data_IF_685342538398
#
_entry.id   IF_685342538398
#
_cell.length_a   1.000
_cell.length_b   1.000
_cell.length_c   1.000
_cell.angle_alpha   90.00
_cell.angle_beta   90.00
_cell.angle_gamma   90.00
#
_symmetry.space_group_name_H-M   'P 1'
#
loop_
_entity.id
_entity.type
_entity.pdbx_description
1 polymer ?
#
# COMPACT_ATOMS: atom_id res chain seq x y z
N UNK A 1 -11.93 -2.08 29.30
CA UNK A 1 -11.38 -1.58 30.02
C UNK A 1 -10.62 -0.09 28.52
N UNK A 2 -11.76 0.57 28.29
CA UNK A 2 -11.47 1.87 27.07
C UNK A 2 -10.72 2.48 27.58
N UNK A 3 -9.52 2.87 26.76
CA UNK A 3 -8.52 3.61 26.84
C UNK A 3 -9.14 5.52 26.04
N UNK A 4 -9.65 6.28 27.03
CA UNK A 4 -9.76 7.28 26.59
C UNK A 4 -8.70 8.28 26.19
N UNK A 5 -7.78 7.91 25.17
CA UNK A 5 -6.94 8.36 24.45
C UNK A 5 -6.98 9.58 23.82
N UNK A 6 -6.56 10.96 24.20
CA UNK A 6 -6.94 12.13 22.88
C UNK A 6 -5.82 11.69 22.56
N UNK A 7 -5.93 11.60 20.77
CA UNK A 7 -5.01 11.68 20.21
C UNK A 7 -4.30 12.83 20.36
N UNK A 8 -2.77 12.60 19.25
CA UNK A 8 -1.68 14.15 19.90
C UNK A 8 -2.58 15.11 18.77
N UNK A 9 -3.45 15.39 18.23
CA UNK A 9 -4.20 16.35 16.86
C UNK A 9 -5.34 17.13 17.88
N UNK A 10 -5.77 16.52 19.71
CA UNK A 10 -6.85 16.68 20.36
C UNK A 10 -5.77 17.51 21.78
N UNK A 11 -4.71 17.23 21.85
CA UNK A 11 -3.81 18.20 22.68
C UNK A 11 -3.46 19.53 21.86
N UNK A 12 -2.82 19.61 21.02
CA UNK A 12 -2.58 20.79 20.23
C UNK A 12 -3.75 21.34 19.83
N UNK A 13 -5.54 21.35 19.91
CA UNK A 13 -5.95 22.16 19.82
C UNK A 13 -6.46 22.61 21.12
N UNK A 14 -6.56 21.99 22.10
CA UNK A 14 -6.38 22.48 23.70
C UNK A 14 -5.57 23.56 23.95
N UNK A 15 -4.34 23.23 23.54
CA UNK A 15 -3.59 24.53 23.72
C UNK A 15 -3.86 25.49 23.02
N UNK A 16 -4.62 25.94 22.17
CA UNK A 16 -4.83 26.63 21.21
C UNK A 16 -6.31 27.29 21.82
N UNK A 17 -6.78 26.45 22.94
CA UNK A 17 -8.19 27.07 23.84
C UNK A 17 -9.17 26.67 22.69
N UNK A 18 -9.18 25.96 22.23
CA UNK A 18 -10.40 25.04 21.27
C UNK A 18 -11.09 24.48 22.54
N UNK A 19 -12.26 24.19 22.61
CA UNK A 19 -13.40 23.62 23.38
C UNK A 19 -13.65 22.75 22.72
N UNK A 20 -13.90 21.68 22.50
CA UNK A 20 -14.51 20.44 21.98
C UNK A 20 -15.46 19.57 22.63
N UNK A 21 -17.10 20.79 22.73
CA UNK A 21 -18.16 19.75 23.40
C UNK A 21 -18.33 18.57 22.89
N UNK A 22 -18.53 17.55 23.71
CA UNK A 22 -18.39 16.17 23.72
C UNK A 22 -20.01 16.33 23.24
N UNK A 23 -20.22 16.31 22.23
CA UNK A 23 -21.46 15.83 21.61
C UNK A 23 -21.87 14.22 21.68
N UNK A 24 -22.83 13.71 22.77
CA UNK A 24 -22.97 12.29 22.56
C UNK A 24 -22.97 11.26 21.61
N UNK A 25 -22.18 11.31 20.66
CA UNK A 25 -22.18 10.57 19.42
C UNK A 25 -21.98 9.18 19.85
N UNK A 26 -22.96 8.58 20.05
CA UNK A 26 -23.79 7.09 20.21
C UNK A 26 -22.30 6.53 19.41
N UNK A 27 -21.59 5.69 20.44
CA UNK A 27 -20.16 5.34 19.37
C UNK A 27 -21.26 3.94 18.58
N UNK A 28 -21.10 4.14 17.08
CA UNK A 28 -21.70 3.25 15.81
C UNK A 28 -20.41 2.30 16.12
N UNK A 29 -20.61 1.06 16.63
CA UNK A 29 -19.60 0.11 16.48
C UNK A 29 -19.74 -0.30 14.69
N UNK A 30 -18.80 -0.41 14.34
CA UNK A 30 -18.38 -0.69 12.79
C UNK A 30 -17.69 -2.15 13.18
N UNK A 31 -18.02 -3.09 11.90
CA UNK A 31 -17.76 -4.22 11.94
C UNK A 31 -16.18 -4.28 10.94
N UNK A 32 -14.97 -3.52 11.94
CA UNK A 32 -13.65 -3.43 11.38
C UNK A 32 -12.75 -3.80 12.47
N UNK A 33 -12.29 -4.71 11.98
CA UNK A 33 -10.85 -4.97 13.24
C UNK A 33 -9.35 -4.95 11.71
N UNK A 34 -8.82 -4.82 12.93
CA UNK A 34 -7.08 -5.02 12.03
C UNK A 34 -6.88 -6.01 11.67
N UNK A 35 -6.16 -6.52 10.47
CA UNK A 35 -5.52 -7.65 10.47
C UNK A 35 -4.25 -8.14 11.07
N UNK A 36 -4.15 -9.32 11.30
CA UNK A 36 -2.87 -9.58 12.12
C UNK A 36 -2.15 -9.93 11.59
N UNK A 37 -2.16 -10.06 10.06
CA UNK A 37 -1.23 -10.50 8.94
C UNK A 37 -0.93 -9.62 7.85
N UNK A 38 -0.84 -8.20 8.02
CA UNK A 38 -0.66 -7.28 7.14
C UNK A 38 0.78 -7.54 6.08
N UNK A 39 0.96 -7.89 6.46
CA UNK A 39 2.39 -8.81 5.31
C UNK A 39 2.90 -10.37 5.42
N UNK A 40 3.42 -11.00 4.95
CA UNK A 40 3.20 -12.41 4.67
C UNK A 40 4.34 -12.93 5.52
N UNK A 41 4.46 -13.76 6.19
CA UNK A 41 6.15 -13.95 6.50
C UNK A 41 7.39 -13.75 5.85
N UNK A 42 7.49 -14.18 4.14
CA UNK A 42 8.05 -14.02 3.22
C UNK A 42 8.39 -12.52 2.41
N UNK A 43 7.11 -11.87 2.37
CA UNK A 43 7.28 -10.43 2.43
C UNK A 43 7.38 -9.54 3.45
N UNK A 44 7.42 -9.86 5.03
CA UNK A 44 8.40 -9.20 5.80
C UNK A 44 9.68 -8.92 5.74
N UNK A 45 10.12 -10.70 5.85
CA UNK A 45 11.77 -11.19 5.63
C UNK A 45 11.92 -10.32 4.48
N UNK A 46 11.48 -10.54 3.19
CA UNK A 46 12.13 -9.67 2.29
C UNK A 46 12.60 -8.18 2.22
N UNK A 47 11.28 -7.55 2.92
CA UNK A 47 11.05 -6.12 3.39
C UNK A 47 12.21 -5.14 4.23
N UNK A 48 12.40 -6.68 5.24
CA UNK A 48 14.01 -6.39 6.04
C UNK A 48 15.20 -6.03 4.95
N UNK A 49 15.39 -7.05 4.32
CA UNK A 49 16.32 -6.99 3.43
C UNK A 49 16.69 -6.29 2.63
N UNK A 50 15.23 -6.07 2.26
CA UNK A 50 15.51 -4.76 1.19
C UNK A 50 15.60 -3.38 1.66
N UNK A 51 15.64 -3.31 3.19
CA UNK A 51 15.32 -1.76 3.37
C UNK A 51 17.20 -1.83 4.06
N UNK A 52 18.07 -2.67 4.11
CA UNK A 52 19.10 -2.71 4.55
C UNK A 52 20.50 -2.51 3.00
N UNK A 53 19.45 -2.66 1.75
CA UNK A 53 20.05 -2.69 0.97
C UNK A 53 20.12 -1.37 -0.19
N UNK A 54 18.37 -1.59 -0.24
CA UNK A 54 18.40 0.24 -0.55
C UNK A 54 18.93 1.52 -0.47
N UNK A 55 19.28 2.21 -1.38
CA UNK A 55 19.90 3.58 -0.75
C UNK A 55 19.26 4.32 0.00
N UNK A 56 19.49 5.68 0.26
CA UNK A 56 18.81 6.50 1.40
C UNK A 56 17.77 7.24 0.27
N UNK A 57 17.75 7.41 -0.53
CA UNK A 57 17.12 8.52 -1.63
C UNK A 57 15.90 7.32 -1.69
N UNK A 58 15.57 6.05 -1.70
CA UNK A 58 14.60 5.56 -1.99
C UNK A 58 13.54 5.66 -0.85
N UNK A 59 12.82 5.22 -0.65
CA UNK A 59 11.40 4.68 0.19
C UNK A 59 10.42 3.52 -0.37
N UNK A 60 10.16 2.69 0.64
CA UNK A 60 9.64 1.38 0.57
C UNK A 60 8.00 1.39 0.66
N UNK A 61 7.20 1.23 0.08
CA UNK A 61 6.11 1.15 0.04
C UNK A 61 5.74 -0.38 -0.14
N UNK A 62 5.19 -1.13 0.65
CA UNK A 62 4.68 -2.16 0.60
C UNK A 62 3.27 -2.22 0.41
N UNK A 63 2.76 -3.50 -0.23
CA UNK A 63 1.08 -4.22 -0.62
C UNK A 63 0.51 -2.41 -1.56
N UNK A 64 1.46 -1.82 -2.46
CA UNK A 64 0.72 -1.08 -2.70
C UNK A 64 -0.10 -1.15 -3.67
N UNK A 65 -1.98 -0.51 -3.96
CA UNK A 65 -2.53 -0.95 -4.91
C UNK A 65 -2.30 -0.26 -6.56
N UNK A 66 -2.41 -0.86 -7.47
CA UNK A 66 -2.14 -0.30 -8.78
C UNK A 66 -3.09 0.87 -9.26
N UNK A 67 -4.04 0.73 -8.68
CA UNK A 67 -5.01 2.14 -8.69
C UNK A 67 -4.33 3.43 -8.05
N UNK A 68 -3.71 3.03 -7.46
CA UNK A 68 -3.07 4.27 -6.66
C UNK A 68 -1.96 4.60 -7.09
N UNK A 69 -1.58 3.97 -8.31
CA UNK A 69 -0.51 4.39 -9.03
C UNK A 69 -0.78 4.72 -10.29
N UNK A 70 -1.87 3.93 -11.11
CA UNK A 70 -2.52 4.19 -12.50
C UNK A 70 -3.38 4.72 -12.16
N UNK A 71 -3.65 5.41 -13.27
CA UNK A 71 -5.24 5.98 -13.32
C UNK A 71 -5.87 5.03 -15.31
N UNK A 72 -7.12 5.53 -15.56
CA UNK A 72 -7.12 4.85 -16.86
C UNK A 72 -7.57 6.43 -17.55
N UNK A 73 -7.17 5.94 -18.79
CA UNK A 73 -7.07 7.43 -19.91
C UNK A 73 -8.32 7.15 -20.73
N UNK A 74 -8.83 6.31 -20.70
CA UNK A 74 -9.91 6.00 -21.92
C UNK A 74 -10.96 7.25 -21.80
N UNK A 75 -11.89 7.90 -22.47
CA UNK A 75 -13.16 8.11 -22.74
C UNK A 75 -14.13 7.63 -22.97
N UNK A 76 -13.99 6.52 -23.40
CA UNK A 76 -15.30 5.43 -23.32
C UNK A 76 -15.55 4.84 -21.64
N UNK A 77 -17.24 5.67 -20.93
CA UNK A 77 -17.06 5.05 -20.25
C UNK A 77 -17.07 3.11 -19.58
N UNK A 78 -17.79 2.74 -20.77
CA UNK A 78 -17.08 0.98 -20.00
C UNK A 78 -15.76 0.69 -20.43
N UNK A 79 -14.90 1.33 -21.03
CA UNK A 79 -14.06 0.51 -20.87
C UNK A 79 -13.16 1.40 -19.72
N UNK A 80 -13.27 2.11 -19.36
CA UNK A 80 -12.84 3.58 -18.34
C UNK A 80 -12.73 2.42 -16.61
N UNK A 81 -14.42 1.49 -16.97
CA UNK A 81 -14.76 0.66 -15.67
C UNK A 81 -14.03 -0.46 -16.30
N UNK A 82 -14.24 -1.13 -17.09
CA UNK A 82 -13.74 -2.26 -17.27
C UNK A 82 -11.86 -2.34 -16.81
N UNK A 83 -11.28 -1.30 -17.45
CA UNK A 83 -10.01 -1.41 -17.11
C UNK A 83 -9.26 -0.80 -15.43
N UNK A 84 -9.99 -0.12 -14.79
CA UNK A 84 -10.04 0.25 -13.53
C UNK A 84 -10.36 -0.77 -12.67
N UNK A 85 -11.51 -1.49 -13.37
CA UNK A 85 -11.60 -3.23 -12.59
C UNK A 85 -10.62 -4.16 -12.32
N UNK A 86 -9.56 -3.77 -13.61
CA UNK A 86 -8.11 -4.49 -13.83
C UNK A 86 -7.72 -3.96 -12.60
N UNK A 87 -7.03 -2.56 -12.55
CA UNK A 87 -6.16 -2.32 -11.31
C UNK A 87 -6.23 -2.12 -10.28
N UNK A 88 -7.65 -1.98 -9.87
CA UNK A 88 -8.56 -1.67 -8.39
C UNK A 88 -8.29 -2.72 -7.62
N UNK A 89 -7.81 -4.52 -8.10
CA UNK A 89 -7.88 -5.51 -7.97
C UNK A 89 -6.39 -6.19 -7.30
N UNK A 90 -5.54 -5.11 -8.00
CA UNK A 90 -4.01 -5.60 -7.92
C UNK A 90 -3.32 -5.31 -7.01
N UNK A 91 -2.17 -5.85 -6.52
CA UNK A 91 -1.65 -5.06 -5.54
C UNK A 91 0.01 -5.13 -6.19
N UNK A 92 1.50 -4.21 -6.06
CA UNK A 92 2.31 -4.78 -6.26
C UNK A 92 3.06 -4.66 -4.58
N UNK A 93 3.33 -6.03 -4.05
CA UNK A 93 4.42 -6.59 -3.10
C UNK A 93 4.77 -5.32 -2.54
N UNK A 94 5.71 -4.41 -3.35
CA UNK A 94 6.98 -3.39 -2.98
C UNK A 94 6.48 -2.53 -4.42
N UNK A 95 6.80 -1.12 -3.71
CA UNK A 95 6.60 0.03 -4.78
C UNK A 95 8.08 0.67 -3.88
N UNK A 96 8.79 0.87 -5.22
CA UNK A 96 10.37 2.18 -4.46
C UNK A 96 9.85 3.26 -5.23
N UNK A 97 9.84 4.27 -3.83
CA UNK A 97 9.85 5.56 -4.83
C UNK A 97 10.87 6.42 -4.32
N UNK A 98 11.09 7.63 -4.89
CA UNK A 98 12.02 9.00 -4.81
C UNK A 98 11.73 9.11 -3.73
N UNK A 99 12.65 9.42 -2.42
CA UNK A 99 12.30 10.00 -0.94
C UNK A 99 12.35 11.40 -1.39
N UNK A 100 12.52 12.00 -1.96
CA UNK A 100 12.57 13.79 -2.12
C UNK A 100 11.21 13.89 -2.97
N UNK A 101 10.38 13.12 -4.06
CA UNK A 101 9.40 13.78 -4.53
C UNK A 101 8.27 12.67 -4.67
N UNK A 102 8.36 11.39 -3.62
CA UNK A 102 7.57 10.30 -3.75
C UNK A 102 7.18 9.99 -5.07
N UNK A 103 7.91 9.88 -6.33
CA UNK A 103 7.33 9.42 -7.90
C UNK A 103 7.74 8.20 -7.29
N UNK A 104 6.57 7.10 -7.95
CA UNK A 104 7.40 6.05 -8.27
C UNK A 104 8.30 5.44 -9.19
N UNK A 105 9.58 4.59 -8.64
CA UNK A 105 10.68 4.33 -9.28
C UNK A 105 10.77 2.96 -9.99
N UNK A 106 9.99 2.27 -8.83
CA UNK A 106 9.96 0.58 -9.61
C UNK A 106 9.17 -0.35 -8.30
N UNK A 107 8.39 -1.14 -9.34
CA UNK A 107 7.62 -2.47 -8.02
C UNK A 107 8.42 -3.79 -8.43
N UNK A 108 7.74 -4.34 -7.43
CA UNK A 108 8.80 -4.90 -6.84
C UNK A 108 7.74 -6.54 -6.63
N UNK A 109 7.77 -7.70 -7.34
CA UNK A 109 6.28 -8.73 -6.83
C UNK A 109 7.63 -9.78 -6.34
N UNK A 110 7.37 -10.50 -5.31
CA UNK A 110 7.84 -11.82 -4.75
C UNK A 110 6.70 -13.00 -5.92
N UNK A 111 7.67 -13.52 -6.09
CA UNK A 111 7.22 -14.85 -6.90
C UNK A 111 7.23 -15.95 -5.73
N UNK A 112 5.75 -16.20 -5.77
CA UNK A 112 5.31 -16.80 -4.35
C UNK A 112 6.15 -18.45 -4.81
N UNK A 113 6.72 -19.04 -4.23
CA UNK A 113 7.55 -20.23 -4.41
C UNK A 113 6.89 -21.54 -3.77
N UNK A 114 5.02 -21.11 -3.71
CA UNK A 114 3.89 -22.15 -3.48
C UNK A 114 3.17 -22.42 -4.60
N UNK A 115 3.89 -22.15 -5.97
CA UNK A 115 3.20 -22.57 -7.05
C UNK A 115 4.26 -23.62 -7.57
N UNK A 116 4.80 -24.62 -7.20
CA UNK A 116 5.94 -25.42 -7.80
C UNK A 116 4.91 -26.76 -8.53
N UNK A 117 3.78 -26.61 -9.11
CA UNK A 117 2.75 -26.92 -9.86
C UNK A 117 2.38 -26.50 -11.06
N UNK A 118 3.20 -27.12 -12.39
CA UNK A 118 2.52 -26.72 -13.67
C UNK A 118 2.77 -25.21 -13.92
N UNK A 119 3.69 -24.75 -14.57
CA UNK A 119 4.10 -25.33 -15.82
C UNK A 119 4.95 -24.09 -16.28
N UNK A 120 5.81 -25.18 -16.96
CA UNK A 120 7.19 -24.78 -17.66
C UNK A 120 7.60 -23.59 -18.37
N UNK A 121 8.27 -22.71 -18.57
CA UNK A 121 9.01 -21.48 -19.63
C UNK A 121 8.21 -20.20 -19.34
N UNK A 122 9.29 -19.65 -18.78
CA UNK A 122 10.18 -18.53 -19.64
C UNK A 122 10.92 -18.01 -18.41
N UNK A 123 11.86 -18.25 -18.39
CA UNK A 123 12.99 -16.86 -17.93
C UNK A 123 13.01 -15.62 -18.59
N UNK A 124 12.33 -14.90 -17.71
CA UNK A 124 12.54 -13.59 -17.37
C UNK A 124 11.70 -12.43 -16.74
N UNK A 125 12.17 -12.56 -15.33
CA UNK A 125 10.65 -11.53 -14.64
C UNK A 125 11.65 -10.50 -13.83
N UNK A 126 12.63 -10.52 -13.84
CA UNK A 126 13.38 -9.52 -12.69
C UNK A 126 14.14 -8.48 -13.99
N UNK A 127 13.79 -8.58 -15.18
CA UNK A 127 14.05 -7.59 -16.01
C UNK A 127 12.88 -6.99 -17.02
N UNK A 128 11.30 -7.46 -16.29
CA UNK A 128 10.14 -7.07 -16.80
C UNK A 128 9.96 -5.54 -16.58
N UNK A 129 10.61 -5.00 -15.35
CA UNK A 129 9.72 -3.51 -14.20
C UNK A 129 10.53 -2.57 -14.78
N UNK A 130 11.96 -3.08 -15.79
CA UNK A 130 12.69 -1.59 -16.07
C UNK A 130 12.21 -1.07 -17.28
N UNK A 131 11.00 -1.60 -17.98
CA UNK A 131 10.49 -1.15 -19.68
C UNK A 131 9.31 -0.47 -19.07
N UNK A 132 8.90 -0.28 -18.11
CA UNK A 132 7.34 0.51 -17.42
C UNK A 132 7.32 1.68 -16.72
N UNK A 133 8.32 2.06 -16.99
CA UNK A 133 8.84 4.03 -16.80
C UNK A 133 8.83 4.49 -18.41
#
# INVERSE_FOLDING_TARGET
>A
MSANNPGCLGAILKLFGVKFENKNLKEVAFPYAMRDDFLSPSELSFYKVLGQVIPKDLIICPKVSLKDIFFVTDKDRSNQSKYFNKISRKHVDFLLCSSETMQPVCGIELDDSSHARHDSNNGTDINFFLSII
#
